data_IF_142749850541
#
_entry.id   IF_142749850541
#
_cell.length_a   1.000
_cell.length_b   1.000
_cell.length_c   1.000
_cell.angle_alpha   90.00
_cell.angle_beta   90.00
_cell.angle_gamma   90.00
#
_symmetry.space_group_name_H-M   'P 1'
#
loop_
_entity.id
_entity.type
_entity.pdbx_description
1 polymer ?
#
# COMPACT_ATOMS: atom_id res chain seq x y z
N UNK A 1 12.29 2.65 -15.97
CA UNK A 1 10.77 2.11 -15.01
C UNK A 1 11.23 0.81 -14.72
N UNK A 2 10.72 0.32 -13.39
CA UNK A 2 10.73 -1.32 -12.74
C UNK A 2 9.03 -1.52 -13.18
N UNK A 3 8.98 -2.91 -13.09
CA UNK A 3 7.43 -3.39 -13.21
C UNK A 3 7.59 -4.01 -11.56
N UNK A 4 6.53 -3.86 -11.41
CA UNK A 4 6.10 -3.92 -9.80
C UNK A 4 4.88 -4.58 -9.81
N UNK A 5 4.84 -5.77 -8.86
CA UNK A 5 3.64 -6.88 -9.07
C UNK A 5 3.22 -6.89 -7.46
N UNK A 6 1.85 -6.88 -7.23
CA UNK A 6 1.72 -6.85 -6.41
C UNK A 6 1.40 -8.24 -5.03
N UNK A 7 2.14 -8.64 -4.00
CA UNK A 7 1.94 -9.37 -3.41
C UNK A 7 1.14 -9.70 -2.67
N UNK A 8 0.08 -11.33 -3.11
CA UNK A 8 -1.50 -11.47 -2.30
C UNK A 8 -1.16 -11.81 -0.83
N UNK A 9 0.10 -12.13 -0.55
CA UNK A 9 0.26 -12.35 0.82
C UNK A 9 0.24 -11.37 1.55
N UNK A 10 0.73 -10.19 1.28
CA UNK A 10 0.02 -9.05 2.30
C UNK A 10 -0.75 -8.21 1.86
N UNK A 11 -2.06 -8.31 1.36
CA UNK A 11 -2.81 -7.67 0.62
C UNK A 11 -3.66 -7.71 2.26
N UNK A 12 -4.17 -6.71 2.39
CA UNK A 12 -5.45 -6.72 3.03
C UNK A 12 -6.67 -7.81 2.89
N UNK A 13 -7.24 -8.19 3.60
CA UNK A 13 -8.34 -9.47 2.86
C UNK A 13 -9.72 -8.73 2.62
N UNK A 14 -9.93 -7.09 2.30
CA UNK A 14 -10.80 -6.87 1.66
C UNK A 14 -10.23 -6.21 -0.09
N UNK A 15 -9.15 -6.26 0.15
CA UNK A 15 -8.38 -5.84 -0.95
C UNK A 15 -8.63 -7.35 -2.44
N UNK A 16 -9.28 -6.50 -3.34
CA UNK A 16 -9.08 -7.80 -4.62
C UNK A 16 -7.72 -6.73 -5.89
N UNK A 17 -6.76 -8.15 -5.83
CA UNK A 17 -5.94 -7.91 -7.11
C UNK A 17 -6.37 -8.45 -8.34
N UNK A 18 -6.21 -8.32 -9.05
CA UNK A 18 -6.33 -8.30 -10.28
C UNK A 18 -5.41 -9.64 -10.82
N UNK A 19 -5.53 -10.82 -12.02
CA UNK A 19 -4.95 -12.20 -12.20
C UNK A 19 -3.64 -11.72 -12.05
N UNK A 20 -3.21 -10.54 -13.35
CA UNK A 20 -1.43 -10.56 -13.45
C UNK A 20 -1.23 -9.68 -11.99
N UNK A 21 -2.07 -9.30 -11.10
CA UNK A 21 -1.18 -8.58 -10.31
C UNK A 21 -0.77 -7.01 -10.14
N UNK A 22 -1.07 -6.78 -11.10
CA UNK A 22 -1.16 -5.23 -11.51
C UNK A 22 -1.41 -4.36 -10.66
N UNK A 23 -3.36 -4.93 -10.77
CA UNK A 23 -4.32 -3.89 -10.36
C UNK A 23 -4.91 -4.21 -8.75
N UNK A 24 -5.15 -3.33 -7.76
CA UNK A 24 -6.06 -3.68 -6.99
C UNK A 24 -7.17 -2.43 -6.86
N UNK A 25 -8.34 -3.05 -6.19
CA UNK A 25 -9.46 -2.33 -5.62
C UNK A 25 -9.55 -3.01 -4.45
N UNK A 26 -10.84 -1.71 -3.88
CA UNK A 26 -11.02 -2.34 -2.02
C UNK A 26 -12.65 -2.65 -2.06
N UNK A 27 -12.75 -4.58 -2.50
CA UNK A 27 -13.84 -5.11 -2.46
C UNK A 27 -14.73 -4.32 -0.98
N UNK A 28 -16.41 -4.51 -1.32
CA UNK A 28 -16.98 -4.20 -0.17
C UNK A 28 -17.05 -5.50 0.65
N UNK A 29 -16.84 -6.87 0.64
CA UNK A 29 -16.33 -7.75 1.07
C UNK A 29 -15.19 -8.34 1.88
N UNK A 30 -14.60 -8.92 3.26
CA UNK A 30 -13.36 -9.92 3.20
C UNK A 30 -13.64 -10.80 2.48
N UNK A 31 -12.48 -10.86 1.58
CA UNK A 31 -12.35 -12.32 0.79
C UNK A 31 -12.03 -13.64 1.96
N UNK A 32 -12.26 -14.95 1.62
CA UNK A 32 -12.13 -15.98 2.72
C UNK A 32 -10.75 -16.02 2.12
N UNK A 33 -9.87 -15.81 2.48
CA UNK A 33 -8.37 -16.13 2.34
C UNK A 33 -7.54 -16.50 4.05
N UNK A 34 -7.21 -17.35 4.26
CA UNK A 34 -6.42 -17.83 5.59
C UNK A 34 -5.48 -16.27 5.92
N UNK A 35 -5.09 -15.92 7.38
CA UNK A 35 -4.71 -15.23 7.77
C UNK A 35 -2.87 -15.06 7.49
N UNK A 36 -2.09 -14.68 7.42
CA UNK A 36 -0.51 -14.83 7.14
C UNK A 36 0.04 -13.26 8.12
N UNK A 37 1.48 -14.05 8.87
CA UNK A 37 2.17 -12.81 9.42
C UNK A 37 2.21 -11.55 8.26
N UNK A 38 2.39 -11.63 6.96
CA UNK A 38 2.74 -10.41 6.62
C UNK A 38 2.20 -9.76 6.18
N UNK A 39 0.41 -10.47 6.11
CA UNK A 39 -1.21 -9.80 5.65
C UNK A 39 -1.24 -8.45 6.67
N UNK A 40 -1.26 -7.56 5.74
CA UNK A 40 -1.93 -6.11 6.68
C UNK A 40 -3.24 -6.51 7.00
N UNK A 41 -3.50 -6.00 8.28
CA UNK A 41 -4.56 -5.79 9.28
C UNK A 41 -4.68 -4.77 10.31
N UNK A 42 -5.53 -4.14 9.97
CA UNK A 42 -7.10 -3.70 9.58
C UNK A 42 -6.73 -2.96 8.15
N UNK A 43 -5.79 -2.36 8.00
CA UNK A 43 -5.11 -1.22 6.80
C UNK A 43 -5.46 -1.78 5.59
N UNK A 44 -5.56 -1.15 4.69
CA UNK A 44 -6.29 -1.52 3.07
C UNK A 44 -4.96 -1.21 2.27
N UNK A 45 -3.92 -2.18 2.89
CA UNK A 45 -2.84 -1.77 2.48
C UNK A 45 -2.36 -3.06 1.35
N UNK A 46 -1.26 -3.11 0.63
CA UNK A 46 -0.58 -4.22 -0.06
C UNK A 46 0.47 -4.14 -1.02
N UNK A 47 1.60 -4.71 -0.48
CA UNK A 47 2.91 -4.23 -1.03
C UNK A 47 3.17 -4.87 -2.47
N UNK A 48 4.09 -4.34 -3.23
CA UNK A 48 5.25 -5.20 -4.63
C UNK A 48 5.80 -6.35 -3.87
N UNK A 49 5.76 -7.30 -4.70
CA UNK A 49 6.67 -8.44 -4.68
C UNK A 49 8.17 -7.78 -4.35
N UNK A 50 8.89 -6.91 -5.11
CA UNK A 50 10.21 -6.45 -5.45
C UNK A 50 10.66 -5.92 -3.90
N UNK A 51 11.68 -5.83 -3.75
CA UNK A 51 12.64 -5.33 -2.38
C UNK A 51 13.54 -4.99 -3.40
N UNK A 52 13.96 -3.51 -2.74
CA UNK A 52 15.32 -2.10 -3.68
C UNK A 52 15.86 -2.23 -1.92
N UNK A 53 17.44 -2.42 -2.53
CA UNK A 53 18.59 -2.56 -1.49
C UNK A 53 19.14 -1.10 -1.66
N UNK A 54 19.52 -0.84 -3.14
CA UNK A 54 19.85 0.31 -3.79
C UNK A 54 19.64 0.87 -5.48
N UNK A 55 20.06 1.70 -5.71
CA UNK A 55 19.88 2.39 -7.29
C UNK A 55 18.47 3.56 -7.35
N UNK A 56 18.26 3.85 -8.62
CA UNK A 56 17.18 5.00 -8.37
C UNK A 56 16.41 4.11 -9.39
N UNK A 57 14.98 4.11 -8.81
CA UNK A 57 13.91 3.66 -9.17
C UNK A 57 12.92 4.09 -9.56
N UNK A 58 12.36 4.12 -10.57
CA UNK A 58 10.42 4.96 -11.00
C UNK A 58 10.08 3.84 -11.40
N UNK A 59 8.23 3.98 -10.67
CA UNK A 59 7.27 3.14 -11.74
C UNK A 59 6.10 3.91 -11.92
N UNK A 60 5.12 3.63 -12.51
CA UNK A 60 3.84 4.47 -11.82
C UNK A 60 2.80 3.56 -12.03
N UNK A 61 1.45 4.30 -11.48
CA UNK A 61 0.29 3.91 -11.02
C UNK A 61 -0.83 4.84 -11.31
N UNK A 62 -1.79 3.98 -12.16
CA UNK A 62 -2.88 4.68 -12.97
C UNK A 62 -3.78 4.59 -11.85
N UNK A 63 -4.08 6.02 -11.34
CA UNK A 63 -5.59 6.39 -10.19
C UNK A 63 -6.81 6.16 -11.04
N UNK A 64 -7.58 5.06 -11.56
CA UNK A 64 -8.75 5.07 -12.17
C UNK A 64 -9.85 5.40 -11.61
N UNK A 65 -10.38 5.29 -9.76
CA UNK A 65 -11.50 5.14 -9.44
C UNK A 65 -10.67 5.47 -7.71
N UNK A 66 -12.07 6.64 -7.18
CA UNK A 66 -12.25 6.76 -5.57
C UNK A 66 -10.94 8.35 -5.21
N UNK A 67 -11.61 8.49 -3.95
CA UNK A 67 -10.95 9.68 -3.58
C UNK A 67 -10.22 9.16 -2.32
N UNK A 68 -10.35 8.40 -2.40
CA UNK A 68 -9.08 7.55 -1.25
C UNK A 68 -7.92 6.83 -1.36
N UNK A 69 -7.08 7.29 -1.45
CA UNK A 69 -5.92 6.10 -1.75
C UNK A 69 -4.27 7.00 -1.61
N UNK A 70 -3.18 5.89 -1.36
CA UNK A 70 -2.23 6.70 -0.86
C UNK A 70 -1.02 5.22 -1.76
N UNK A 71 0.07 5.80 -2.31
CA UNK A 71 1.38 5.13 -3.31
C UNK A 71 2.43 5.69 -2.94
N UNK A 72 3.71 4.77 -2.82
CA UNK A 72 5.05 5.28 -2.16
C UNK A 72 5.38 3.88 -1.89
N UNK A 73 6.78 3.77 -0.92
CA UNK A 73 7.19 3.08 -0.55
C UNK A 73 7.47 2.69 1.54
N UNK A 74 7.37 1.53 1.76
CA UNK A 74 7.52 1.28 3.02
C UNK A 74 9.09 0.31 2.96
N UNK A 75 9.12 0.37 4.45
CA UNK A 75 10.56 -0.40 4.95
C UNK A 75 9.79 -2.30 4.40
N UNK A 76 10.45 -2.81 4.54
CA UNK A 76 10.32 -4.61 4.56
C UNK A 76 9.72 -4.67 5.79
N UNK A 77 10.13 -4.23 6.67
CA UNK A 77 9.95 -4.17 8.56
C UNK A 77 8.92 -3.46 8.57
N UNK A 78 7.75 -3.02 8.13
CA UNK A 78 6.82 -1.63 8.32
C UNK A 78 6.03 -3.10 9.32
N UNK A 79 5.16 -2.16 10.34
CA UNK A 79 4.41 -3.30 10.99
C UNK A 79 3.17 -3.00 10.37
N UNK A 80 2.58 -4.41 10.02
CA UNK A 80 1.58 -5.12 9.42
C UNK A 80 0.11 -5.21 10.15
N UNK A 81 0.26 -5.88 11.57
CA UNK A 81 -1.15 -5.90 12.06
C UNK A 81 -1.13 -4.55 13.41
N UNK A 82 -2.56 -4.26 13.05
CA UNK A 82 -3.04 -3.25 14.40
C UNK A 82 -2.67 -1.92 13.81
N UNK A 83 -2.69 -0.76 14.94
CA UNK A 83 -2.77 0.45 14.50
C UNK A 83 -1.53 0.84 13.55
N UNK A 84 -1.05 1.13 12.35
CA UNK A 84 0.43 1.30 11.83
C UNK A 84 0.62 3.20 11.68
N UNK A 85 1.76 3.21 11.74
CA UNK A 85 1.83 4.78 11.86
C UNK A 85 2.62 5.23 10.33
N UNK A 86 1.48 5.81 9.66
CA UNK A 86 1.41 6.51 8.47
C UNK A 86 2.07 7.45 8.08
N UNK A 87 3.56 7.50 7.88
CA UNK A 87 4.60 8.39 7.79
C UNK A 87 5.92 7.63 7.65
N UNK A 88 6.77 8.66 7.47
CA UNK A 88 8.45 8.10 7.66
C UNK A 88 9.06 7.52 8.90
N UNK A 89 8.37 8.00 10.45
CA UNK A 89 8.24 7.43 11.57
C UNK A 89 8.10 5.84 11.84
N UNK A 90 7.24 5.63 11.25
CA UNK A 90 7.10 3.99 10.46
C UNK A 90 7.31 3.30 9.71
N UNK A 91 8.22 3.77 8.95
CA UNK A 91 8.92 3.28 7.93
C UNK A 91 8.25 3.25 6.58
N UNK A 92 7.23 4.15 6.58
CA UNK A 92 6.27 4.64 5.54
C UNK A 92 6.81 6.22 4.62
N UNK A 93 6.47 6.26 3.36
CA UNK A 93 7.02 7.23 2.36
C UNK A 93 5.89 7.39 1.16
N UNK A 94 4.99 7.91 1.25
CA UNK A 94 3.83 7.72 0.49
C UNK A 94 3.09 9.52 0.45
N UNK A 95 2.58 9.49 -1.22
CA UNK A 95 1.64 10.15 -1.26
C UNK A 95 0.02 9.73 -1.69
N UNK A 96 -0.56 10.74 -0.91
CA UNK A 96 -2.35 10.37 -1.59
C UNK A 96 -2.92 11.21 -1.73
N UNK A 97 -4.55 10.69 -2.03
CA UNK A 97 -5.22 11.48 -1.88
C UNK A 97 -6.29 10.76 -0.35
N UNK A 98 -7.37 12.13 0.30
CA UNK A 98 -8.21 11.61 0.68
C UNK A 98 -9.18 12.79 0.95
N UNK A 99 -10.40 12.38 0.03
CA UNK A 99 -11.44 13.17 -0.18
C UNK A 99 -11.25 13.66 -1.40
N UNK A 100 -10.84 15.48 -1.17
CA UNK A 100 -10.57 16.56 -1.93
C UNK A 100 -9.00 16.66 -2.02
N UNK A 101 -8.51 16.17 -0.89
CA UNK A 101 -6.62 16.68 -0.71
C UNK A 101 -5.88 16.05 -0.60
N UNK A 102 -5.22 16.36 -1.55
CA UNK A 102 -3.68 15.45 -2.21
C UNK A 102 -2.86 16.18 -1.03
N UNK A 103 -2.10 14.99 -0.57
CA UNK A 103 -0.91 15.35 0.41
C UNK A 103 0.13 14.01 0.92
N UNK A 104 0.89 14.57 1.17
CA UNK A 104 2.22 13.65 1.76
C UNK A 104 1.78 12.94 2.84
N UNK A 105 2.46 11.74 3.15
CA UNK A 105 2.33 11.14 4.28
C UNK A 105 3.70 11.87 5.11
N UNK A 106 3.02 12.50 6.43
CA UNK A 106 4.46 13.19 6.79
C UNK A 106 4.02 13.13 8.00
N UNK A 107 5.28 13.28 8.97
CA UNK A 107 5.43 13.74 10.49
C UNK A 107 5.83 14.92 10.54
N UNK A 108 5.55 16.36 11.69
CA UNK A 108 4.10 16.40 11.82
C UNK A 108 3.25 16.06 9.99
N UNK A 109 2.01 15.97 9.94
CA UNK A 109 0.99 16.07 9.49
C UNK A 109 1.29 17.62 8.94
N UNK A 110 1.38 17.89 7.77
CA UNK A 110 1.55 19.13 7.12
C UNK A 110 -0.06 20.10 7.68
N UNK A 111 0.52 21.68 7.97
CA UNK A 111 -1.13 22.22 8.12
C UNK A 111 -1.92 22.98 6.93
#
# INVERSE_FOLDING_TARGET
AVNVTLDPDTAQSRLILSEDQSSVMQGATQQSRPDHPERFDPWPCVLGCEVFNSGRLCWEVEVVCGSCWAVGVALASVSRKGPIVMSPLGGIWAVGQYKEKFQALTSPVPT
#
